data_IF_370013716173
#
_entry.id   IF_370013716173
#
_cell.length_a   1.000
_cell.length_b   1.000
_cell.length_c   1.000
_cell.angle_alpha   90.00
_cell.angle_beta   90.00
_cell.angle_gamma   90.00
#
_symmetry.space_group_name_H-M   'P 1'
#
loop_
_entity.id
_entity.type
_entity.pdbx_description
1 polymer ?
#
# COMPACT_ATOMS: atom_id res chain seq x y z
N UNK A 1 3.54 12.69 22.82
CA UNK A 1 3.33 10.85 22.09
C UNK A 1 4.52 10.46 21.61
N UNK A 2 5.24 9.34 22.56
CA UNK A 2 6.02 8.35 22.25
C UNK A 2 6.45 8.22 20.70
N UNK A 3 7.67 8.61 19.73
CA UNK A 3 8.03 7.78 18.97
C UNK A 3 7.78 6.14 18.70
N UNK A 4 7.13 5.53 17.22
CA UNK A 4 7.51 4.34 17.56
C UNK A 4 8.47 3.67 17.32
N UNK A 5 9.63 3.88 17.76
CA UNK A 5 10.80 3.41 18.35
C UNK A 5 10.88 3.02 20.26
N UNK A 6 9.89 3.58 21.07
CA UNK A 6 9.98 3.43 21.97
C UNK A 6 8.95 2.17 22.38
N UNK A 7 8.52 1.94 21.77
CA UNK A 7 7.86 0.16 21.81
C UNK A 7 8.26 -0.88 22.29
N UNK A 8 9.25 -1.31 23.26
CA UNK A 8 9.90 -2.57 23.41
C UNK A 8 8.98 -3.30 22.69
N UNK A 9 8.28 -3.99 22.63
CA UNK A 9 7.39 -5.24 22.16
C UNK A 9 7.82 -5.30 20.38
N UNK A 10 8.09 -4.30 19.74
CA UNK A 10 8.24 -3.97 18.14
C UNK A 10 9.39 -4.04 18.07
N UNK A 11 10.52 -3.94 18.50
CA UNK A 11 12.04 -4.34 18.37
C UNK A 11 12.34 -5.66 18.83
N UNK A 12 11.68 -6.16 19.52
CA UNK A 12 12.24 -7.59 19.87
C UNK A 12 11.28 -8.34 18.99
N UNK A 13 10.10 -8.02 18.43
CA UNK A 13 9.94 -8.64 17.50
C UNK A 13 10.53 -8.81 15.74
N UNK A 14 11.40 -7.91 15.90
CA UNK A 14 12.26 -7.61 14.30
C UNK A 14 13.56 -7.69 14.60
N UNK A 15 14.31 -7.53 15.55
CA UNK A 15 15.77 -7.37 16.04
C UNK A 15 16.27 -8.92 15.48
N UNK A 16 17.15 -9.13 15.27
CA UNK A 16 18.08 -9.94 14.91
C UNK A 16 17.49 -11.59 13.95
N UNK A 17 16.06 -10.23 13.28
CA UNK A 17 15.35 -11.32 12.22
C UNK A 17 15.64 -11.32 11.09
N UNK A 18 15.56 -12.49 10.25
CA UNK A 18 15.22 -12.32 8.53
C UNK A 18 14.01 -12.28 8.27
N UNK A 19 13.57 -11.02 7.62
CA UNK A 19 12.51 -10.48 6.59
C UNK A 19 12.40 -10.39 5.62
N UNK A 20 11.79 -11.30 5.02
CA UNK A 20 11.39 -11.05 3.13
C UNK A 20 9.89 -9.95 3.28
N UNK A 21 10.67 -8.97 2.31
CA UNK A 21 9.24 -8.03 1.69
C UNK A 21 9.26 -8.15 0.05
N UNK A 22 7.94 -9.09 -0.10
CA UNK A 22 6.97 -9.17 -1.12
C UNK A 22 6.62 -7.64 -1.68
N UNK A 23 7.10 -7.47 -2.93
CA UNK A 23 6.35 -5.72 -3.51
C UNK A 23 7.41 -5.06 -2.85
N UNK A 24 8.75 -5.25 -2.01
CA UNK A 24 9.33 -4.10 -1.31
C UNK A 24 10.11 -2.66 -2.19
N UNK A 25 10.56 -2.81 -3.45
CA UNK A 25 10.22 -2.18 -4.34
C UNK A 25 9.66 -1.04 -4.63
N UNK A 26 7.91 -1.29 -4.20
CA UNK A 26 6.72 -0.32 -4.30
C UNK A 26 6.64 0.48 -3.22
N UNK A 27 5.54 1.61 -3.54
CA UNK A 27 5.15 2.70 -2.53
C UNK A 27 5.17 2.14 -0.94
N UNK A 28 4.39 1.20 -0.99
CA UNK A 28 4.12 0.53 0.59
C UNK A 28 5.39 -0.11 1.00
N UNK A 29 6.09 -0.87 0.48
CA UNK A 29 7.06 -2.02 0.65
C UNK A 29 8.38 -1.44 0.51
N UNK A 30 8.79 -0.21 0.33
CA UNK A 30 9.82 0.32 0.46
C UNK A 30 9.82 1.39 1.75
N UNK A 31 8.47 1.98 2.17
CA UNK A 31 8.41 2.61 2.98
C UNK A 31 8.43 1.87 4.18
N UNK A 32 8.03 0.17 4.46
CA UNK A 32 8.35 -0.45 5.12
C UNK A 32 9.61 -0.91 5.48
N UNK A 33 10.42 -0.87 4.68
CA UNK A 33 11.75 -1.29 4.65
C UNK A 33 12.58 0.02 5.73
N UNK A 34 12.57 1.35 5.31
CA UNK A 34 12.94 2.20 6.12
C UNK A 34 12.40 2.13 7.48
N UNK A 35 11.10 1.64 7.51
CA UNK A 35 10.94 1.86 9.09
C UNK A 35 11.35 0.38 9.67
N UNK A 36 12.07 -0.68 8.84
CA UNK A 36 12.57 -1.90 9.96
C UNK A 36 14.17 -1.96 9.81
N UNK A 37 14.55 -0.83 9.13
CA UNK A 37 15.98 -0.57 9.51
C UNK A 37 16.35 0.00 10.76
N UNK A 38 15.94 0.62 11.66
CA UNK A 38 16.05 1.04 13.29
C UNK A 38 15.53 0.29 14.08
N UNK A 39 15.14 -0.89 13.82
CA UNK A 39 14.36 -2.05 14.29
C UNK A 39 15.83 -3.06 14.67
N UNK A 40 17.23 -3.18 13.63
CA UNK A 40 17.63 -3.59 14.07
C UNK A 40 18.00 -5.32 13.26
N UNK A 41 16.93 -5.81 11.88
CA UNK A 41 16.58 -6.98 11.87
C UNK A 41 18.40 -7.29 11.31
N UNK A 42 17.89 -8.73 11.18
CA UNK A 42 19.89 -9.61 11.01
C UNK A 42 19.88 -9.48 9.24
N UNK A 43 18.88 -9.43 8.42
CA UNK A 43 18.62 -9.52 7.17
C UNK A 43 17.09 -8.98 6.51
N UNK A 44 17.28 -8.00 5.55
CA UNK A 44 15.66 -7.72 5.12
C UNK A 44 16.15 -8.39 3.81
N UNK A 45 15.18 -9.22 3.11
CA UNK A 45 15.11 -9.42 1.33
C UNK A 45 14.56 -9.00 1.00
N UNK A 46 14.26 -8.52 -0.09
CA UNK A 46 13.73 -7.80 -1.13
C UNK A 46 12.61 -8.94 -2.38
N UNK A 47 12.09 -9.32 -2.52
CA UNK A 47 10.88 -9.94 -4.23
C UNK A 47 10.34 -8.91 -4.58
N UNK A 48 10.66 -8.56 -6.13
CA UNK A 48 9.86 -7.40 -6.63
C UNK A 48 10.49 -7.87 -7.72
N UNK A 49 9.20 -7.79 -8.87
CA UNK A 49 8.94 -8.07 -10.39
C UNK A 49 9.52 -6.44 -10.67
N UNK A 50 9.84 -5.42 -10.21
CA UNK A 50 9.64 -4.40 -10.72
C UNK A 50 8.74 -3.91 -12.08
N UNK A 51 7.64 -4.81 -12.71
CA UNK A 51 6.78 -4.32 -12.77
C UNK A 51 5.95 -2.76 -12.54
N UNK A 52 6.60 -2.05 -11.40
CA UNK A 52 6.20 -0.94 -10.87
C UNK A 52 7.20 -0.87 -9.50
N UNK A 53 7.85 -1.31 -9.11
CA UNK A 53 8.61 -1.16 -8.03
C UNK A 53 9.79 -0.84 -8.76
N UNK A 54 10.77 0.28 -8.02
CA UNK A 54 11.90 1.32 -8.54
C UNK A 54 12.34 0.69 -7.58
N UNK A 55 14.09 0.73 -8.40
CA UNK A 55 15.34 0.82 -7.39
C UNK A 55 15.61 2.09 -6.53
N UNK A 56 15.08 3.17 -7.07
CA UNK A 56 15.08 4.67 -6.78
C UNK A 56 14.57 3.99 -5.54
N UNK A 57 13.06 3.46 -5.39
CA UNK A 57 12.60 3.67 -3.66
C UNK A 57 13.19 3.33 -2.71
N UNK A 58 14.09 2.38 -3.00
CA UNK A 58 15.25 1.51 -1.97
C UNK A 58 16.34 1.87 -1.84
N UNK A 59 16.74 3.16 -2.78
CA UNK A 59 18.27 3.64 -2.57
C UNK A 59 18.72 3.95 -1.23
N UNK A 60 18.16 4.74 -0.56
CA UNK A 60 18.76 5.10 0.52
C UNK A 60 18.58 4.09 1.40
N UNK A 61 18.16 3.13 1.47
CA UNK A 61 18.22 2.04 2.71
C UNK A 61 18.92 0.89 1.83
N UNK A 62 19.34 0.48 0.54
CA UNK A 62 20.51 0.28 -0.08
C UNK A 62 21.82 0.87 0.29
N UNK A 63 21.91 2.26 0.64
CA UNK A 63 23.28 2.99 0.87
C UNK A 63 23.20 3.12 2.67
N UNK A 64 22.05 2.79 3.49
CA UNK A 64 22.24 2.89 4.67
C UNK A 64 22.48 1.34 5.61
N UNK A 65 22.30 0.37 4.85
CA UNK A 65 22.67 -0.91 5.26
C UNK A 65 23.19 -2.06 4.44
N UNK A 66 24.13 -2.90 4.59
CA UNK A 66 24.77 -4.51 4.22
C UNK A 66 23.95 -5.33 4.26
N UNK A 67 22.35 -5.10 4.92
CA UNK A 67 21.54 -6.34 5.31
C UNK A 67 20.71 -6.12 4.58
N UNK A 68 20.36 -5.31 3.50
CA UNK A 68 19.43 -5.43 2.62
C UNK A 68 19.76 -5.72 0.80
N UNK A 69 19.15 -7.15 0.88
CA UNK A 69 19.63 -7.54 -0.72
C UNK A 69 17.98 -7.61 -1.18
N UNK A 70 18.59 -7.94 -2.55
CA UNK A 70 17.14 -7.35 -3.84
C UNK A 70 17.10 -8.34 -4.81
N UNK A 71 16.30 -9.40 -4.39
CA UNK A 71 16.12 -10.42 -5.89
C UNK A 71 14.81 -9.99 -6.57
N UNK A 72 15.08 -9.99 -7.87
CA UNK A 72 14.35 -9.75 -9.12
C UNK A 72 13.57 -10.88 -9.39
N UNK A 73 11.83 -10.72 -9.08
CA UNK A 73 11.91 -12.09 -9.34
C UNK A 73 10.04 -11.85 -8.82
N UNK A 74 9.16 -13.04 -10.12
CA UNK A 74 7.71 -12.84 -9.79
C UNK A 74 6.97 -13.91 -8.62
N UNK A 75 6.11 -13.64 -8.00
CA UNK A 75 5.69 -14.43 -6.90
C UNK A 75 4.35 -15.68 -7.13
N UNK A 76 4.81 -15.58 -8.97
CA UNK A 76 4.22 -16.72 -9.52
C UNK A 76 4.96 -17.52 -9.87
N UNK A 77 6.57 -17.54 -9.51
CA UNK A 77 7.16 -18.86 -9.63
C UNK A 77 7.66 -19.20 -8.78
N UNK A 78 6.91 -20.39 -8.44
CA UNK A 78 6.55 -21.84 -7.20
C UNK A 78 8.51 -21.66 -6.49
N UNK A 79 9.20 -21.45 -7.36
CA UNK A 79 11.28 -22.13 -7.30
C UNK A 79 11.49 -20.93 -6.93
N UNK A 80 11.28 -20.08 -6.98
CA UNK A 80 12.07 -18.29 -6.75
C UNK A 80 10.98 -18.34 -5.33
N UNK A 81 10.41 -18.16 -5.06
CA UNK A 81 9.53 -17.89 -4.52
C UNK A 81 10.37 -18.66 -2.85
N UNK A 82 10.21 -20.11 -2.98
CA UNK A 82 10.81 -21.17 -2.53
C UNK A 82 12.70 -20.55 -2.03
N UNK A 83 13.15 -20.35 -3.12
CA UNK A 83 14.43 -19.77 -2.42
C UNK A 83 14.73 -18.79 -1.51
N UNK A 84 13.94 -17.74 -1.92
CA UNK A 84 14.10 -16.57 -0.84
C UNK A 84 13.31 -16.30 0.31
N UNK A 85 12.01 -17.65 0.70
CA UNK A 85 11.66 -17.57 1.86
C UNK A 85 12.41 -18.14 2.64
N UNK A 86 13.65 -19.27 2.47
CA UNK A 86 14.51 -19.91 3.14
C UNK A 86 14.94 -19.22 3.94
N UNK A 87 15.13 -19.71 5.44
CA UNK A 87 15.37 -18.87 6.84
C UNK A 87 14.83 -17.87 6.99
N UNK A 88 13.74 -17.59 6.35
CA UNK A 88 13.02 -15.74 7.00
C UNK A 88 11.90 -16.15 7.90
N UNK A 89 12.37 -15.87 9.36
CA UNK A 89 11.37 -15.44 10.60
C UNK A 89 9.75 -14.70 10.18
N UNK A 90 9.88 -13.60 9.11
CA UNK A 90 8.53 -12.63 9.32
C UNK A 90 8.59 -12.48 7.79
N UNK A 91 7.84 -12.11 7.45
CA UNK A 91 6.99 -11.57 6.09
C UNK A 91 6.12 -10.69 5.81
N UNK A 92 6.74 -9.73 4.84
CA UNK A 92 5.52 -8.75 4.69
C UNK A 92 5.04 -8.89 3.32
N UNK A 93 4.05 -9.14 3.00
CA UNK A 93 3.29 -10.04 1.85
C UNK A 93 2.85 -8.33 1.10
N UNK A 94 3.34 -7.71 0.52
CA UNK A 94 2.98 -6.27 -0.21
C UNK A 94 2.79 -6.54 -1.49
N UNK A 95 3.28 -7.45 -2.17
CA UNK A 95 3.46 -7.89 -3.94
C UNK A 95 1.44 -8.25 -4.43
N UNK A 96 1.33 -7.07 -5.17
CA UNK A 96 0.05 -6.76 -5.95
C UNK A 96 0.06 -6.32 -6.91
N UNK A 97 -1.09 -6.01 -7.91
CA UNK A 97 -1.18 -5.32 -9.25
C UNK A 97 -2.31 -4.32 -9.04
N UNK A 98 -2.31 -3.50 -9.23
CA UNK A 98 -3.77 -2.36 -8.92
C UNK A 98 -4.80 -2.76 -9.68
N UNK A 99 -5.89 -1.88 -8.83
CA UNK A 99 -7.40 -2.36 -9.28
C UNK A 99 -7.80 -2.11 -11.08
N UNK A 100 -7.24 -0.91 -11.22
CA UNK A 100 -7.00 -0.65 -12.92
C UNK A 100 -6.74 -1.57 -13.58
N UNK A 101 -5.23 -2.21 -13.30
CA UNK A 101 -4.83 -3.83 -14.33
C UNK A 101 -5.76 -4.90 -14.23
N UNK A 102 -6.60 -4.97 -12.82
CA UNK A 102 -7.38 -6.20 -12.71
C UNK A 102 -8.66 -6.00 -14.08
N UNK A 103 -8.58 -4.81 -13.94
CA UNK A 103 -10.20 -4.80 -14.63
C UNK A 103 -9.99 -5.01 -16.38
N UNK A 104 -8.22 -4.53 -16.51
CA UNK A 104 -8.13 -4.56 -18.13
C UNK A 104 -7.47 -6.33 -18.72
N UNK A 105 -6.40 -6.11 -17.36
CA UNK A 105 -5.96 -8.09 -17.46
C UNK A 105 -6.58 -8.65 -16.51
N UNK A 106 -7.66 -9.22 -16.34
CA UNK A 106 -8.57 -10.45 -15.36
C UNK A 106 -7.69 -11.67 -15.05
N UNK A 107 -6.80 -12.20 -16.06
CA UNK A 107 -6.10 -13.44 -16.02
C UNK A 107 -5.16 -13.34 -14.95
N UNK A 108 -4.18 -12.10 -15.24
CA UNK A 108 -3.10 -11.76 -14.39
C UNK A 108 -3.44 -11.08 -13.03
N UNK A 109 -4.77 -10.80 -12.98
CA UNK A 109 -5.24 -10.28 -11.69
C UNK A 109 -5.15 -11.92 -10.58
N UNK A 110 -5.69 -12.83 -11.53
CA UNK A 110 -6.34 -14.09 -10.75
C UNK A 110 -4.57 -14.64 -10.50
N UNK A 111 -3.70 -14.62 -11.61
CA UNK A 111 -2.40 -15.24 -11.71
C UNK A 111 -1.67 -14.44 -10.23
N UNK A 112 -1.69 -13.36 -10.49
CA UNK A 112 -0.76 -12.52 -9.50
C UNK A 112 -1.67 -12.69 -8.09
N UNK A 113 -2.73 -12.46 -7.36
CA UNK A 113 -3.73 -11.86 -6.43
C UNK A 113 -4.13 -13.33 -5.90
N UNK A 114 -3.99 -14.19 -6.51
CA UNK A 114 -4.82 -15.42 -5.99
C UNK A 114 -3.52 -16.85 -5.87
N UNK A 115 -3.09 -17.05 -6.81
CA UNK A 115 -2.18 -17.88 -6.70
C UNK A 115 -0.71 -17.24 -6.56
N UNK A 116 -0.42 -15.94 -6.87
CA UNK A 116 0.86 -15.70 -6.37
C UNK A 116 1.01 -15.65 -4.83
N UNK A 117 -0.76 -15.22 -4.35
CA UNK A 117 -0.84 -15.24 -2.47
C UNK A 117 -0.51 -16.43 -2.50
N UNK A 118 -0.96 -17.63 -2.67
CA UNK A 118 -1.14 -18.82 -2.48
C UNK A 118 0.37 -19.35 -2.78
N UNK A 119 1.13 -19.01 -3.39
CA UNK A 119 2.42 -19.48 -3.82
C UNK A 119 3.51 -19.20 -2.60
N UNK A 120 3.42 -17.79 -1.92
CA UNK A 120 3.77 -17.02 -0.80
C UNK A 120 3.55 -17.46 0.54
N UNK A 121 2.57 -18.30 0.90
CA UNK A 121 1.88 -18.80 2.03
C UNK A 121 2.10 -20.14 2.12
N UNK A 122 2.07 -21.02 0.88
CA UNK A 122 3.07 -22.40 0.54
C UNK A 122 4.40 -22.27 1.54
N UNK A 123 5.14 -21.92 0.43
CA UNK A 123 6.48 -21.26 1.25
C UNK A 123 6.65 -20.96 2.07
N UNK A 124 5.87 -19.98 2.94
CA UNK A 124 6.26 -19.36 4.11
C UNK A 124 5.70 -21.06 5.29
N UNK A 125 4.60 -21.65 5.07
CA UNK A 125 4.45 -22.62 5.96
C UNK A 125 5.87 -23.87 5.76
N UNK A 126 6.24 -24.12 4.45
CA UNK A 126 7.52 -25.09 4.34
C UNK A 126 9.14 -24.24 5.06
N UNK A 127 9.21 -23.04 4.95
CA UNK A 127 10.09 -22.66 5.74
C UNK A 127 9.80 -22.53 7.19
N UNK A 128 8.80 -22.49 7.78
CA UNK A 128 8.49 -22.14 9.17
C UNK A 128 8.76 -21.12 9.67
N UNK A 129 7.70 -19.97 8.59
CA UNK A 129 7.64 -18.57 8.96
C UNK A 129 6.83 -18.40 10.07
N UNK A 130 7.46 -17.63 11.12
CA UNK A 130 6.89 -17.46 12.48
C UNK A 130 5.59 -16.28 12.39
N UNK A 131 5.71 -15.70 11.21
CA UNK A 131 4.56 -14.71 11.39
C UNK A 131 4.52 -13.93 9.90
N UNK A 132 3.39 -13.86 9.43
CA UNK A 132 3.01 -13.15 8.09
C UNK A 132 2.20 -11.97 8.22
N UNK A 133 2.75 -10.43 7.65
CA UNK A 133 1.81 -9.22 7.44
C UNK A 133 1.69 -8.94 6.31
N UNK A 134 -0.03 -9.23 5.87
CA UNK A 134 -0.69 -9.09 4.63
C UNK A 134 -0.86 -8.27 4.46
N UNK A 135 -0.97 -7.22 2.69
CA UNK A 135 -1.73 -6.46 2.84
C UNK A 135 -3.41 -6.68 2.01
N UNK A 136 -4.19 -6.64 2.84
CA UNK A 136 -5.23 -6.62 2.21
C UNK A 136 -5.79 -4.94 1.91
N UNK A 137 -7.18 -5.07 1.71
CA UNK A 137 -7.88 -3.50 1.18
C UNK A 137 -9.42 -3.50 1.12
N UNK A 138 -9.43 -1.68 1.37
CA UNK A 138 -10.83 -1.65 1.87
C UNK A 138 -11.75 -1.93 0.62
N UNK A 139 -10.65 -2.35 -0.20
CA UNK A 139 -11.73 -2.93 -1.52
C UNK A 139 -12.61 -4.14 -1.26
N UNK A 140 -12.27 -5.26 -0.18
CA UNK A 140 -13.14 -6.39 0.11
C UNK A 140 -14.56 -5.81 0.18
N UNK A 141 -14.49 -4.61 1.03
CA UNK A 141 -16.14 -4.49 1.81
C UNK A 141 -16.97 -3.49 0.31
N UNK A 142 -16.49 -3.61 -1.02
CA UNK A 142 -17.34 -3.48 -1.93
C UNK A 142 -17.79 -1.71 -1.82
N UNK A 143 -18.94 -1.93 -1.92
CA UNK A 143 -20.08 -1.02 -1.41
C UNK A 143 -20.43 -1.11 -0.13
N UNK A 144 -20.24 -0.34 0.94
CA UNK A 144 -20.43 -0.62 2.25
C UNK A 144 -21.75 0.09 2.46
N UNK A 145 -22.64 -0.80 3.24
CA UNK A 145 -23.71 -0.12 3.85
C UNK A 145 -23.88 0.26 4.67
N UNK A 146 -22.52 0.96 5.35
CA UNK A 146 -22.33 1.08 7.06
C UNK A 146 -21.15 2.06 7.16
N UNK A 147 -21.12 3.19 7.36
CA UNK A 147 -20.29 4.13 7.49
C UNK A 147 -20.02 4.52 8.80
N UNK A 148 -19.02 4.68 9.60
CA UNK A 148 -17.65 4.31 9.34
C UNK A 148 -17.67 2.79 9.47
N UNK A 149 -16.98 1.55 8.43
CA UNK A 149 -17.41 0.82 7.66
C UNK A 149 -16.19 0.31 8.92
N UNK A 150 -16.74 -0.99 9.66
CA UNK A 150 -15.72 -1.56 10.83
C UNK A 150 -15.37 -2.91 10.26
N UNK A 151 -14.53 -3.97 10.57
CA UNK A 151 -13.96 -5.28 10.21
C UNK A 151 -14.97 -6.21 10.06
N UNK A 152 -16.15 -6.21 10.90
CA UNK A 152 -17.07 -7.53 10.42
C UNK A 152 -18.25 -7.35 9.74
N UNK A 153 -18.16 -6.06 8.81
CA UNK A 153 -18.67 -5.64 7.81
C UNK A 153 -18.29 -6.53 6.69
N UNK A 154 -19.57 -7.62 5.63
CA UNK A 154 -19.87 -8.60 4.66
C UNK A 154 -18.76 -7.85 3.89
N UNK A 155 -18.35 -8.63 3.00
CA UNK A 155 -17.73 -8.62 1.77
C UNK A 155 -18.44 -9.09 0.39
N UNK A 156 -19.83 -9.09 0.76
CA UNK A 156 -20.86 -9.95 -0.46
C UNK A 156 -20.86 -8.70 -1.57
N UNK A 157 -20.73 -7.34 -1.25
CA UNK A 157 -21.65 -6.11 -2.34
C UNK A 157 -19.91 -6.01 -3.15
N UNK A 158 -18.85 -6.89 -3.42
CA UNK A 158 -17.73 -6.78 -3.97
C UNK A 158 -17.81 -6.49 -5.46
N UNK A 159 -17.84 -5.88 -6.30
CA UNK A 159 -17.78 -5.55 -7.58
C UNK A 159 -16.43 -5.61 -8.47
N UNK A 160 -15.56 -5.74 -7.82
CA UNK A 160 -14.17 -5.99 -8.35
C UNK A 160 -13.61 -7.05 -8.61
N UNK A 161 -12.65 -7.49 -9.55
CA UNK A 161 -11.99 -8.48 -9.18
C UNK A 161 -10.88 -8.58 -8.18
N UNK A 162 -10.54 -7.16 -8.16
CA UNK A 162 -9.06 -6.79 -7.17
C UNK A 162 -9.91 -7.28 -5.76
N UNK A 163 -11.17 -6.38 -5.35
CA UNK A 163 -11.64 -6.76 -4.04
C UNK A 163 -11.94 -8.20 -3.63
N UNK A 164 -12.30 -8.77 -4.41
CA UNK A 164 -12.66 -10.31 -4.72
C UNK A 164 -11.86 -11.41 -4.40
N UNK A 165 -10.64 -11.28 -4.83
CA UNK A 165 -8.91 -11.47 -4.89
C UNK A 165 -8.72 -11.12 -3.27
N UNK A 166 -8.55 -9.90 -2.94
CA UNK A 166 -8.54 -9.70 -1.49
C UNK A 166 -9.31 -10.51 -0.19
N UNK A 167 -10.61 -10.94 -0.67
CA UNK A 167 -11.37 -11.35 -0.06
C UNK A 167 -10.66 -12.87 0.11
N UNK A 168 -10.71 -13.56 -1.17
CA UNK A 168 -10.26 -14.87 -1.27
C UNK A 168 -8.72 -14.69 -0.43
N UNK A 169 -7.57 -13.80 -0.66
CA UNK A 169 -6.37 -13.65 0.12
C UNK A 169 -6.66 -13.61 1.73
N UNK A 170 -7.33 -12.83 2.45
CA UNK A 170 -8.14 -13.15 3.59
C UNK A 170 -8.44 -14.59 4.13
N UNK A 171 -9.25 -15.40 3.06
CA UNK A 171 -9.49 -16.64 3.59
C UNK A 171 -8.69 -17.58 3.12
N UNK A 172 -7.57 -17.18 2.35
CA UNK A 172 -6.22 -18.08 2.56
C UNK A 172 -5.49 -18.22 3.78
N UNK A 173 -5.58 -17.11 4.10
CA UNK A 173 -4.41 -16.90 5.36
C UNK A 173 -5.08 -17.09 6.58
N UNK A 174 -6.91 -17.24 7.00
CA UNK A 174 -7.14 -17.63 7.94
C UNK A 174 -7.09 -19.50 8.01
N UNK A 175 -7.31 -20.08 6.67
CA UNK A 175 -6.75 -21.45 6.28
C UNK A 175 -5.58 -22.09 6.58
N UNK A 176 -4.52 -21.21 5.98
CA UNK A 176 -3.18 -21.72 6.72
C UNK A 176 -2.89 -21.58 8.03
N UNK A 177 -3.25 -20.82 8.40
CA UNK A 177 -3.59 -20.70 10.17
C UNK A 177 -4.03 -21.57 10.69
N UNK A 178 -5.68 -22.10 10.63
CA UNK A 178 -5.96 -23.24 11.14
C UNK A 178 -5.48 -24.90 10.77
N UNK A 179 -5.17 -24.95 9.22
CA UNK A 179 -4.51 -26.29 8.88
C UNK A 179 -3.06 -26.26 9.05
N UNK A 180 -1.91 -25.19 9.60
CA UNK A 180 -0.64 -25.39 9.54
C UNK A 180 -0.26 -24.61 10.45
N UNK A 181 -0.68 -23.77 11.26
CA UNK A 181 -0.41 -22.93 12.24
C UNK A 181 0.61 -21.80 11.91
N UNK A 182 0.19 -21.09 10.39
CA UNK A 182 1.24 -20.21 10.21
C UNK A 182 -0.09 -18.69 10.39
N UNK A 183 0.83 -17.92 11.73
CA UNK A 183 0.00 -17.00 12.18
C UNK A 183 0.39 -15.66 11.12
N UNK A 184 -1.18 -14.89 11.08
CA UNK A 184 -0.83 -13.50 10.38
C UNK A 184 -1.64 -13.03 11.11
N UNK A 185 -1.25 -11.26 10.23
CA UNK A 185 -1.97 -10.19 10.59
C UNK A 185 -2.63 -9.71 9.04
N UNK A 186 -4.03 -9.23 8.75
CA UNK A 186 -4.17 -8.71 7.49
C UNK A 186 -4.53 -7.17 7.85
N UNK A 187 -4.03 -6.29 7.13
CA UNK A 187 -4.32 -5.21 7.27
C UNK A 187 -5.00 -4.54 5.71
N UNK A 188 -6.11 -4.11 5.99
CA UNK A 188 -7.33 -3.74 4.95
C UNK A 188 -6.77 -1.77 4.95
N UNK A 189 -5.91 -1.41 4.16
CA UNK A 189 -5.79 -0.28 3.69
C UNK A 189 -6.98 0.39 2.80
N UNK A 190 -7.01 2.03 3.33
CA UNK A 190 -7.86 2.79 2.76
C UNK A 190 -6.99 3.35 1.89
N UNK A 191 -7.16 4.63 1.52
CA UNK A 191 -6.61 5.08 0.28
C UNK A 191 -5.53 5.92 0.58
N UNK A 192 -4.15 4.95 0.84
CA UNK A 192 -2.98 5.05 0.21
C UNK A 192 -2.16 6.36 -0.91
N UNK A 193 -1.79 7.55 0.25
CA UNK A 193 -0.80 8.27 -0.47
C UNK A 193 0.19 8.68 0.07
N UNK A 194 1.15 9.43 -0.51
CA UNK A 194 2.55 9.38 -0.14
C UNK A 194 3.49 9.75 -1.06
N UNK A 195 4.94 10.02 -0.55
CA UNK A 195 5.98 10.11 -1.23
C UNK A 195 6.41 8.22 -1.43
N UNK A 196 6.95 8.49 -3.16
CA UNK A 196 7.12 7.28 -3.72
C UNK A 196 5.92 6.81 -4.51
N UNK A 197 4.78 7.57 -4.71
CA UNK A 197 3.69 7.55 -5.79
C UNK A 197 4.27 6.85 -7.26
N UNK A 198 3.66 6.18 -7.80
CA UNK A 198 3.92 5.93 -9.38
C UNK A 198 3.98 7.01 -10.01
N UNK A 199 4.36 7.64 -10.41
CA UNK A 199 4.46 9.52 -11.01
C UNK A 199 4.57 9.16 -12.35
N UNK A 200 4.62 7.78 -13.45
CA UNK A 200 5.78 7.59 -14.50
C UNK A 200 4.78 6.68 -15.30
N UNK A 201 3.66 6.20 -14.27
CA UNK A 201 2.59 4.80 -15.23
C UNK A 201 1.89 5.90 -15.87
N UNK A 202 1.18 5.10 -17.14
CA UNK A 202 -0.12 5.10 -17.66
C UNK A 202 -0.95 5.72 -16.74
N UNK A 203 -1.55 5.41 -15.41
CA UNK A 203 -2.41 5.06 -14.88
C UNK A 203 -1.60 5.87 -13.53
N UNK A 204 -1.86 7.17 -13.72
CA UNK A 204 -1.13 7.54 -12.23
C UNK A 204 -2.46 7.84 -11.48
N UNK A 205 -2.36 8.35 -9.93
CA UNK A 205 -3.00 8.21 -9.34
C UNK A 205 -4.12 9.81 -9.38
N UNK A 206 -5.20 10.13 -8.66
CA UNK A 206 -5.50 11.23 -9.34
C UNK A 206 -4.80 12.99 -8.53
N UNK A 207 -4.29 12.69 -7.73
CA UNK A 207 -3.14 13.55 -6.93
C UNK A 207 -2.18 13.77 -7.69
N UNK A 208 -1.66 12.82 -8.45
CA UNK A 208 -0.14 12.96 -9.24
C UNK A 208 -0.81 13.93 -10.75
N UNK A 209 -1.81 13.70 -11.22
CA UNK A 209 -2.71 14.31 -12.55
C UNK A 209 -2.84 15.50 -11.94
N UNK A 210 -3.37 15.84 -10.81
CA UNK A 210 -3.52 17.18 -10.09
C UNK A 210 -2.25 17.96 -10.01
N UNK A 211 -1.37 17.48 -9.30
CA UNK A 211 -0.36 18.06 -8.88
C UNK A 211 0.76 18.42 -10.17
N UNK A 212 0.59 17.69 -11.76
CA UNK A 212 0.88 18.10 -12.80
C UNK A 212 0.41 19.20 -13.40
N UNK A 213 -1.13 19.61 -13.27
CA UNK A 213 -2.02 20.70 -13.62
C UNK A 213 -1.52 21.40 -13.13
N UNK A 214 -1.43 21.73 -11.55
CA UNK A 214 -1.26 23.11 -10.96
C UNK A 214 -0.10 23.48 -10.95
N UNK A 215 1.24 22.51 -11.43
CA UNK A 215 2.59 23.18 -11.55
C UNK A 215 2.40 23.93 -12.93
N UNK A 216 1.52 22.78 -14.12
CA UNK A 216 1.15 23.74 -15.40
C UNK A 216 0.65 25.36 -15.22
N UNK A 217 -0.14 25.79 -14.04
CA UNK A 217 -0.94 26.74 -13.63
C UNK A 217 -2.52 26.59 -14.34
N UNK A 218 -2.50 25.25 -14.27
CA UNK A 218 -4.23 24.79 -14.66
C UNK A 218 -4.74 24.06 -13.38
N UNK A 219 -5.97 24.05 -12.88
CA UNK A 219 -6.89 24.08 -12.03
C UNK A 219 -6.87 22.45 -12.19
N UNK A 220 -7.21 22.51 -10.62
CA UNK A 220 -7.05 20.58 -10.78
C UNK A 220 -8.71 19.82 -11.44
N UNK A 221 -8.74 19.13 -12.24
CA UNK A 221 -10.28 18.39 -13.41
C UNK A 221 -10.81 17.01 -12.19
N UNK A 222 -11.81 17.36 -11.36
CA UNK A 222 -13.00 16.53 -11.08
C UNK A 222 -13.90 16.27 -12.14
N UNK A 223 -13.63 14.61 -11.85
CA UNK A 223 -14.24 14.05 -12.51
C UNK A 223 -15.67 13.83 -11.96
N UNK A 224 -16.86 14.70 -12.12
CA UNK A 224 -18.07 14.45 -11.97
C UNK A 224 -18.48 15.63 -10.43
N UNK A 225 -18.82 15.66 -9.38
CA UNK A 225 -19.68 16.52 -8.57
C UNK A 225 -18.38 16.98 -7.50
N UNK A 226 -17.77 16.01 -7.51
CA UNK A 226 -16.75 16.25 -6.31
C UNK A 226 -17.01 16.05 -5.17
N UNK A 227 -18.35 15.61 -4.81
CA UNK A 227 -18.72 14.95 -3.40
C UNK A 227 -18.45 13.36 -2.98
N UNK A 228 -17.66 12.69 -3.81
CA UNK A 228 -17.22 11.82 -3.43
C UNK A 228 -16.28 11.66 -2.47
N UNK A 229 -16.09 10.87 -1.33
CA UNK A 229 -15.23 11.04 -0.30
C UNK A 229 -14.27 9.43 0.22
N UNK A 230 -13.17 10.02 0.52
CA UNK A 230 -12.06 9.11 0.78
C UNK A 230 -11.65 8.91 1.71
N UNK A 231 -11.07 8.61 2.60
CA UNK A 231 -10.33 8.13 3.94
C UNK A 231 -8.92 7.89 3.39
N UNK A 232 -8.21 9.17 3.53
CA UNK A 232 -6.94 9.37 2.95
C UNK A 232 -5.68 8.85 4.20
N UNK A 233 -4.96 7.70 3.59
CA UNK A 233 -4.14 7.85 5.14
C UNK A 233 -2.50 7.58 3.60
N UNK A 234 -1.98 8.04 4.86
CA UNK A 234 -0.25 8.66 4.69
C UNK A 234 0.29 7.30 4.93
N UNK A 235 1.13 6.77 3.39
CA UNK A 235 2.36 6.00 3.34
C UNK A 235 3.16 5.51 4.93
N UNK A 236 3.70 6.73 5.19
CA UNK A 236 4.60 6.14 6.40
C UNK A 236 3.55 5.92 7.76
N UNK A 237 1.71 6.02 8.13
CA UNK A 237 0.92 5.59 8.71
C UNK A 237 1.07 3.98 8.50
N UNK A 238 1.13 3.74 6.78
CA UNK A 238 0.20 2.60 6.54
C UNK A 238 1.91 1.37 7.06
N UNK A 239 3.04 1.88 6.66
CA UNK A 239 4.46 1.18 7.14
C UNK A 239 4.23 0.77 8.45
N UNK A 240 4.05 1.83 9.55
CA UNK A 240 4.18 1.89 10.65
C UNK A 240 3.58 0.92 11.66
N UNK A 241 1.82 0.97 10.73
CA UNK A 241 0.91 -0.33 11.12
C UNK A 241 1.24 -1.68 10.46
N UNK A 242 1.99 -1.81 9.74
CA UNK A 242 3.13 -3.09 9.38
C UNK A 242 4.13 -3.35 10.32
N UNK A 243 4.68 -2.56 10.59
CA UNK A 243 5.80 -2.53 11.81
C UNK A 243 5.38 -2.99 13.17
N UNK A 244 3.57 -2.52 13.68
CA UNK A 244 2.77 -2.68 14.88
C UNK A 244 2.27 -4.27 14.84
N UNK A 245 1.74 -4.42 13.85
CA UNK A 245 1.04 -5.78 13.17
C UNK A 245 2.59 -6.84 13.07
N UNK A 246 3.26 -6.73 13.41
CA UNK A 246 4.46 -7.92 13.71
C UNK A 246 4.80 -8.01 14.80
N UNK A 247 4.38 -7.07 15.70
CA UNK A 247 4.74 -7.42 17.27
C UNK A 247 3.81 -7.58 18.21
N UNK A 248 2.22 -7.23 17.51
CA UNK A 248 1.14 -7.46 17.80
C UNK A 248 0.72 -9.15 18.97
N UNK A 249 0.54 -9.46 19.61
CA UNK A 249 -0.30 -10.43 20.48
C UNK A 249 -1.49 -11.19 19.58
N UNK A 250 -1.95 -10.26 19.10
CA UNK A 250 -3.45 -10.30 18.29
C UNK A 250 -3.31 -10.88 16.97
N UNK A 251 -3.22 -12.54 16.84
CA UNK A 251 -3.09 -13.12 15.35
C UNK A 251 -4.56 -13.77 14.92
N UNK A 252 -4.05 -14.03 13.60
CA UNK A 252 -4.98 -14.71 13.05
C UNK A 252 -6.05 -13.09 12.71
N UNK A 253 -6.25 -12.08 12.71
CA UNK A 253 -7.14 -10.70 13.13
C UNK A 253 -6.84 -9.60 11.59
N UNK A 254 -8.08 -9.62 11.05
CA UNK A 254 -7.68 -8.58 10.44
C UNK A 254 -7.90 -7.32 10.83
N UNK A 255 -7.74 -5.97 10.44
CA UNK A 255 -7.83 -4.50 10.68
C UNK A 255 -7.86 -3.18 9.70
N UNK A 256 -8.33 -2.46 9.86
CA UNK A 256 -8.89 -1.32 9.02
C UNK A 256 -7.30 -0.58 9.45
N UNK A 257 -6.76 -0.04 8.35
CA UNK A 257 -5.61 0.84 8.44
C UNK A 257 -5.84 2.29 7.77
N UNK A 258 -6.28 3.44 8.29
CA UNK A 258 -6.88 4.37 7.24
C UNK A 258 -6.92 5.97 8.63
N UNK A 259 -7.60 6.77 8.12
CA UNK A 259 -7.23 7.86 9.15
C UNK A 259 -8.74 7.98 9.99
N UNK A 260 -9.49 7.45 9.95
CA UNK A 260 -11.00 7.66 9.89
C UNK A 260 -11.35 8.96 9.92
N UNK A 261 -10.96 9.69 8.92
CA UNK A 261 -11.55 10.80 8.33
C UNK A 261 -11.98 10.94 6.98
N UNK A 262 -12.94 11.35 6.77
CA UNK A 262 -14.20 11.76 5.43
C UNK A 262 -13.39 12.85 4.60
N UNK A 263 -12.84 12.99 3.42
CA UNK A 263 -12.28 13.74 3.43
C UNK A 263 -12.58 13.73 1.48
N UNK A 264 -13.91 14.82 0.78
CA UNK A 264 -14.18 14.97 -0.55
C UNK A 264 -13.21 15.25 -1.67
N UNK A 265 -13.68 14.71 -2.61
CA UNK A 265 -12.40 15.09 -3.54
C UNK A 265 -12.73 16.37 -4.09
N UNK A 266 -13.63 17.36 -3.46
CA UNK A 266 -13.53 19.00 -3.70
C UNK A 266 -12.52 19.58 -2.77
N UNK A 267 -12.63 18.52 -1.25
CA UNK A 267 -11.66 19.29 -0.19
C UNK A 267 -10.22 19.12 -0.69
N UNK A 268 -10.43 17.86 -1.48
CA UNK A 268 -8.92 17.18 -1.53
C UNK A 268 -8.00 18.17 -2.21
N UNK A 269 -8.98 18.27 -3.87
CA UNK A 269 -8.11 19.25 -4.33
C UNK A 269 -7.96 20.77 -4.25
N UNK A 270 -9.38 21.34 -3.35
CA UNK A 270 -8.85 22.52 -3.29
C UNK A 270 -7.42 22.83 -2.21
N UNK A 271 -7.16 21.33 -0.91
CA UNK A 271 -6.29 21.61 -0.35
C UNK A 271 -4.91 20.79 -0.48
N UNK A 272 -4.76 20.60 -1.64
CA UNK A 272 -3.44 20.58 -2.53
C UNK A 272 -3.23 21.45 -3.86
N UNK A 273 -4.26 22.24 -3.72
CA UNK A 273 -4.14 23.56 -4.36
C UNK A 273 -2.98 24.75 -3.24
N UNK A 274 -3.89 24.71 -2.09
CA UNK A 274 -3.45 25.36 -1.08
C UNK A 274 -1.80 25.29 -0.76
N UNK A 275 -1.69 23.63 -0.64
CA UNK A 275 -0.22 23.28 -0.49
C UNK A 275 0.84 23.91 -2.04
N UNK A 276 0.62 23.84 -2.63
CA UNK A 276 1.29 23.50 -4.24
C UNK A 276 1.67 25.70 -3.89
N UNK A 277 0.82 26.22 -3.03
CA UNK A 277 0.77 27.58 -3.41
C UNK A 277 -0.52 28.44 -4.04
N UNK A 278 -0.91 27.74 -4.67
CA UNK A 278 -1.59 28.09 -5.93
C UNK A 278 -3.27 28.13 -5.30
N UNK A 279 -3.72 28.65 -4.59
CA UNK A 279 -5.54 28.66 -3.82
C UNK A 279 -5.88 29.20 -4.91
N UNK A 280 -5.24 30.04 -5.90
CA UNK A 280 -6.37 30.68 -7.18
C UNK A 280 -6.93 29.56 -8.03
N UNK A 281 -6.14 28.24 -8.02
CA UNK A 281 -6.67 27.23 -8.93
C UNK A 281 -7.90 27.07 -8.36
N UNK A 282 -8.67 27.31 -8.36
CA UNK A 282 -10.80 26.20 -8.31
C UNK A 282 -10.51 25.30 -8.91
N UNK A 283 -10.69 24.33 -8.59
CA UNK A 283 -11.21 23.08 -9.16
C UNK A 283 -12.30 23.14 -10.18
N UNK A 284 -12.14 22.01 -11.39
CA UNK A 284 -13.33 22.32 -12.81
C UNK A 284 -13.37 21.60 -12.45
N UNK A 285 -14.66 21.05 -13.10
CA UNK A 285 -15.52 19.68 -12.85
C UNK A 285 -15.76 19.29 -14.47
N UNK A 286 -15.65 17.59 -14.84
CA UNK A 286 -15.57 17.16 -16.08
C UNK A 286 -16.99 16.65 -16.04
N UNK A 287 -17.14 15.48 -17.25
CA UNK A 287 -17.83 14.51 -17.00
C UNK A 287 -17.64 12.99 -16.16
N UNK A 288 -18.58 12.65 -15.41
CA UNK A 288 -18.78 12.00 -14.31
C UNK A 288 -17.54 10.45 -15.02
N UNK A 289 -16.99 9.77 -14.51
CA UNK A 289 -16.37 8.07 -14.98
C UNK A 289 -17.74 7.28 -14.48
N UNK A 290 -17.84 6.35 -15.91
CA UNK A 290 -18.62 5.70 -15.68
C UNK A 290 -17.91 4.25 -14.28
N UNK A 291 -16.83 4.01 -14.60
CA UNK A 291 -16.21 3.47 -13.65
C UNK A 291 -15.40 3.57 -12.36
N UNK A 292 -16.18 2.89 -11.40
CA UNK A 292 -16.17 2.68 -9.67
C UNK A 292 -16.66 3.40 -9.51
N UNK A 293 -18.25 2.70 -9.18
CA UNK A 293 -19.56 3.29 -8.43
C UNK A 293 -19.50 3.52 -6.95
N UNK A 294 -17.75 3.24 -6.17
CA UNK A 294 -17.73 3.79 -4.55
C UNK A 294 -17.63 4.87 -4.26
N UNK A 295 -19.24 5.43 -3.69
CA UNK A 295 -19.08 6.91 -3.58
C UNK A 295 -18.59 7.68 -2.42
N UNK A 296 -18.71 6.60 -1.42
CA UNK A 296 -17.64 7.03 0.40
C UNK A 296 -16.95 5.83 1.02
N UNK A 297 -15.81 6.23 1.13
CA UNK A 297 -15.03 5.12 2.05
C UNK A 297 -14.65 5.67 3.54
N UNK A 298 -15.24 5.18 4.61
CA UNK A 298 -14.68 5.92 5.57
C UNK A 298 -14.53 4.60 6.77
N UNK A 299 -13.18 4.01 7.33
CA UNK A 299 -12.71 3.47 7.79
C UNK A 299 -13.73 3.84 9.90
N UNK A 300 -14.05 2.60 10.18
CA UNK A 300 -13.89 2.49 11.80
C UNK A 300 -12.37 1.84 12.17
N UNK A 301 -11.65 2.42 12.71
CA UNK A 301 -10.19 2.19 13.34
C UNK A 301 -10.22 2.01 14.47
N UNK A 302 -11.31 1.92 15.21
CA UNK A 302 -11.13 1.29 16.96
C UNK A 302 -10.56 0.19 17.21
N UNK A 303 -10.58 -0.90 16.30
CA UNK A 303 -9.98 -1.89 16.78
C UNK A 303 -8.73 -1.65 16.56
N UNK A 304 -8.27 -1.52 15.13
CA UNK A 304 -6.50 -1.23 14.99
C UNK A 304 -5.77 0.00 16.19
N UNK A 305 -6.73 0.43 16.66
CA UNK A 305 -5.82 1.68 17.63
C UNK A 305 -6.46 0.94 19.04
N UNK A 306 -6.80 0.07 19.36
CA UNK A 306 -7.26 -0.82 20.24
C UNK A 306 -6.37 -1.78 21.16
N UNK A 307 -6.13 -2.78 19.87
CA UNK A 307 -5.68 -3.73 19.64
C UNK A 307 -3.98 -3.77 18.75
N UNK A 308 -3.92 -2.58 18.26
CA UNK A 308 -2.74 -2.55 17.62
C UNK A 308 -1.63 -1.01 17.91
N UNK A 309 -2.16 -0.35 18.93
CA UNK A 309 -1.90 0.98 19.19
C UNK A 309 -1.87 1.85 17.86
N UNK A 310 -2.51 1.35 16.48
CA UNK A 310 -2.24 2.33 15.69
C UNK A 310 -2.97 3.53 15.31
N UNK A 311 -2.92 4.74 15.07
CA UNK A 311 -3.19 5.94 15.13
C UNK A 311 -2.24 6.86 14.02
N UNK A 312 -3.31 7.53 13.49
CA UNK A 312 -2.45 8.80 12.20
C UNK A 312 -1.35 9.42 12.87
N UNK A 313 -0.38 9.93 12.44
CA UNK A 313 0.61 10.17 13.26
C UNK A 313 0.72 11.53 12.06
N UNK A 314 -0.04 11.89 11.26
CA UNK A 314 0.26 12.88 10.24
C UNK A 314 -1.39 13.10 9.78
N UNK A 315 -1.73 14.80 9.62
CA UNK A 315 -2.68 14.95 9.14
C UNK A 315 -3.03 15.10 7.44
N UNK A 316 -3.73 15.43 6.66
CA UNK A 316 -4.06 15.67 5.37
C UNK A 316 -2.64 16.64 4.38
N UNK A 317 -2.68 18.31 5.52
CA UNK A 317 -1.98 18.94 5.08
C UNK A 317 -0.57 18.78 5.04
N UNK A 318 0.28 18.29 6.32
CA UNK A 318 1.60 17.42 6.20
C UNK A 318 1.88 16.42 5.68
N UNK A 319 0.93 15.45 4.88
CA UNK A 319 1.10 14.44 4.09
C UNK A 319 0.86 14.68 2.92
N UNK A 320 0.45 15.84 2.47
CA UNK A 320 0.16 16.51 1.18
C UNK A 320 1.74 17.30 1.00
N UNK A 321 1.98 17.81 1.62
CA UNK A 321 3.68 18.72 2.08
C UNK A 321 4.22 17.74 1.05
N UNK A 322 4.90 16.74 2.41
CA UNK A 322 5.59 15.82 2.14
C UNK A 322 5.40 14.80 0.59
N UNK A 323 4.26 14.78 0.21
CA UNK A 323 4.12 14.27 -1.04
C UNK A 323 4.63 15.07 -2.30
N UNK A 324 4.34 16.78 -2.21
CA UNK A 324 4.76 17.51 -3.28
C UNK A 324 6.12 17.85 -2.92
N UNK A 325 7.09 17.66 -1.86
CA UNK A 325 8.14 17.97 -1.66
C UNK A 325 8.80 16.54 -2.48
N UNK A 326 8.27 15.72 -2.07
CA UNK A 326 9.12 14.24 -3.02
C UNK A 326 9.10 14.43 -4.63
N UNK A 327 7.63 14.53 -4.69
CA UNK A 327 7.29 14.92 -6.31
C UNK A 327 8.11 15.74 -7.08
N UNK A 328 8.71 17.12 -6.00
CA UNK A 328 9.54 18.09 -7.26
C UNK A 328 10.60 18.01 -7.02
N UNK A 329 11.27 17.04 -6.25
CA UNK A 329 12.39 16.65 -5.96
C UNK A 329 12.77 15.56 -7.16
N UNK A 330 11.69 14.61 -7.21
CA UNK A 330 12.20 13.64 -8.34
C UNK A 330 11.99 13.93 -9.54
N UNK A 331 11.07 15.16 -9.70
CA UNK A 331 11.07 15.69 -11.17
C UNK A 331 12.24 16.53 -11.72
N UNK A 332 13.03 17.08 -10.56
CA UNK A 332 14.30 17.80 -10.48
C UNK A 332 15.54 16.67 -11.36
N UNK A 333 15.23 15.70 -10.13
CA UNK A 333 16.51 14.88 -10.75
C UNK A 333 16.19 14.34 -11.97
N UNK A 334 15.48 14.19 -12.22
CA UNK A 334 15.02 13.86 -13.98
C UNK A 334 15.53 12.22 -13.97
N UNK A 335 15.21 11.80 -13.22
CA UNK A 335 15.34 10.22 -12.54
C UNK A 335 14.19 9.26 -13.65
N UNK A 336 13.87 9.43 -14.56
CA UNK A 336 13.28 8.22 -15.39
C UNK A 336 14.03 7.56 -16.53
N UNK A 337 14.68 6.50 -16.14
CA UNK A 337 14.93 5.51 -17.44
C UNK A 337 14.00 5.09 -18.52
N UNK A 338 12.51 5.29 -18.25
CA UNK A 338 11.55 4.53 -18.79
C UNK A 338 10.67 5.54 -19.71
N UNK A 339 11.25 6.69 -19.30
CA UNK A 339 10.21 8.16 -20.31
C UNK A 339 10.63 8.26 -21.96
N UNK A 340 11.47 7.34 -22.62
CA UNK A 340 12.21 7.44 -23.62
C UNK A 340 11.50 6.37 -24.59
N UNK A 341 10.83 5.32 -24.30
CA UNK A 341 9.87 4.75 -25.57
C UNK A 341 8.31 4.97 -25.43
N UNK A 342 7.81 5.18 -24.96
CA UNK A 342 6.30 6.44 -25.07
C UNK A 342 5.64 7.02 -25.81
N UNK A 343 6.88 7.65 -26.85
CA UNK A 343 6.29 8.77 -27.91
C UNK A 343 6.12 8.28 -29.20
N UNK A 344 5.43 7.23 -29.40
CA UNK A 344 5.07 6.63 -30.90
C UNK A 344 4.25 5.76 -30.79
N UNK A 345 2.92 5.72 -30.34
CA UNK A 345 1.98 5.28 -30.97
C UNK A 345 0.71 5.21 -30.39
N UNK A 346 0.26 6.88 -30.75
CA UNK A 346 -1.62 6.94 -30.49
C UNK A 346 -1.75 7.93 -31.92
N UNK A 347 -1.85 7.20 -33.48
CA UNK A 347 -2.55 7.63 -34.71
C UNK A 347 -4.01 7.19 -34.65
#
# INVERSE_FOLDING_TARGET
>A
MGSPEAQPGVRAAIEGKRVLVTGGAGLIGSTIIDQLLPHDPAEIVVLDDFSRGRMGNIADALAATDRLSVVEGDIRDTAKVAEVMDGIDLLYHQAAIRITRCAEEPRVALDVLAVGTFNVLEAAVAAGVGRVVAASSASVYGQADILPTDETHHPYHNDTIYGAAKVFNEGLLQSFRQMYGLDYVALRYFNVYGPRMDIYGVYTEVLVRWMERIEAGEPPLILGDGSQTMDLVQVQDIARANILAAATPHVGEVFNVASGTSTSLAELAAALSTVMGRPDLVPVHGPERATNGVRSRLADITKARDLLGFTTSLDLEAGLNGLVDWWRAELAAGTDPGRAVVTSAVG
#
